data_IF_807236162968
#
_entry.id   IF_807236162968
#
_cell.length_a   1.000
_cell.length_b   1.000
_cell.length_c   1.000
_cell.angle_alpha   90.00
_cell.angle_beta   90.00
_cell.angle_gamma   90.00
#
_symmetry.space_group_name_H-M   'P 1'
#
loop_
_entity.id
_entity.type
_entity.pdbx_description
1 polymer ?
#
# COMPACT_ATOMS: atom_id res chain seq x y z
N UNK A 1 23.17 -18.10 -22.75
CA UNK A 1 23.41 -18.83 -21.36
C UNK A 1 22.46 -20.09 -21.37
N UNK A 2 22.85 -21.32 -21.86
CA UNK A 2 21.95 -22.28 -22.20
C UNK A 2 22.32 -23.31 -20.91
N UNK A 3 23.40 -23.07 -20.15
CA UNK A 3 23.99 -24.07 -19.11
C UNK A 3 23.80 -23.74 -17.81
N UNK A 4 22.96 -22.73 -17.98
CA UNK A 4 22.58 -21.85 -16.47
C UNK A 4 20.91 -21.51 -16.18
N UNK A 5 19.79 -22.71 -16.74
CA UNK A 5 18.61 -22.62 -17.07
C UNK A 5 18.14 -24.07 -16.32
N UNK A 6 17.38 -24.19 -15.50
CA UNK A 6 16.53 -25.41 -14.91
C UNK A 6 14.90 -25.23 -15.43
N UNK A 7 14.07 -26.32 -15.39
CA UNK A 7 12.81 -26.15 -15.94
C UNK A 7 12.40 -26.60 -14.36
N UNK A 8 11.47 -25.57 -14.22
CA UNK A 8 10.52 -25.60 -12.92
C UNK A 8 9.59 -26.89 -13.13
N UNK A 9 9.25 -26.71 -11.79
CA UNK A 9 8.66 -28.29 -10.64
C UNK A 9 6.78 -27.69 -11.75
N UNK A 10 6.19 -29.45 -11.78
CA UNK A 10 4.76 -29.06 -11.94
C UNK A 10 4.56 -28.57 -10.46
N UNK A 11 3.47 -27.53 -11.20
CA UNK A 11 2.67 -26.52 -9.63
C UNK A 11 1.20 -26.71 -10.13
N UNK A 12 0.33 -26.78 -8.95
CA UNK A 12 -1.01 -26.97 -8.67
C UNK A 12 -1.61 -25.23 -8.90
N UNK A 13 -3.02 -25.35 -8.85
CA UNK A 13 -3.65 -24.08 -8.32
C UNK A 13 -4.09 -24.29 -7.06
N UNK A 14 -4.00 -23.51 -6.51
CA UNK A 14 -4.45 -23.79 -4.74
C UNK A 14 -5.44 -22.37 -4.50
N UNK A 15 -6.96 -22.23 -4.20
CA UNK A 15 -7.80 -21.02 -3.73
C UNK A 15 -7.25 -21.19 -2.11
N UNK A 16 -6.53 -20.10 -1.31
CA UNK A 16 -6.81 -20.08 0.30
C UNK A 16 -7.55 -19.14 0.47
N UNK A 17 -8.53 -19.36 1.68
CA UNK A 17 -9.46 -18.19 2.36
C UNK A 17 -8.40 -17.64 3.72
N UNK A 18 -9.13 -16.57 3.66
CA UNK A 18 -9.16 -15.42 5.28
C UNK A 18 -10.05 -14.79 5.80
N UNK A 19 -10.06 -14.35 7.23
CA UNK A 19 -11.09 -14.24 7.32
C UNK A 19 -11.40 -12.83 6.68
N UNK A 20 -12.84 -12.67 6.59
CA UNK A 20 -13.24 -11.79 6.07
C UNK A 20 -14.75 -11.05 6.57
N UNK A 21 -14.54 -10.23 7.98
CA UNK A 21 -15.19 -8.93 8.22
C UNK A 21 -15.29 -8.17 7.12
N UNK A 22 -16.64 -7.63 6.68
CA UNK A 22 -17.51 -6.77 5.90
C UNK A 22 -18.50 -6.13 6.12
N UNK A 23 -18.53 -4.87 5.41
CA UNK A 23 -19.21 -3.68 5.71
C UNK A 23 -20.27 -3.48 4.35
N UNK A 24 -21.67 -4.18 4.52
CA UNK A 24 -22.65 -4.49 3.35
C UNK A 24 -23.05 -3.34 2.64
N UNK A 25 -23.00 -2.22 3.16
CA UNK A 25 -23.25 -0.64 2.56
C UNK A 25 -21.82 0.21 3.37
N UNK A 26 -20.77 0.71 2.46
CA UNK A 26 -19.93 1.15 2.96
C UNK A 26 -20.23 2.66 3.01
N UNK A 27 -21.31 3.09 1.96
CA UNK A 27 -21.92 4.38 2.07
C UNK A 27 -22.35 4.94 3.00
N UNK A 28 -23.27 4.09 3.40
CA UNK A 28 -24.56 4.20 4.39
C UNK A 28 -23.38 4.07 6.29
N UNK A 29 -23.13 3.44 6.21
CA UNK A 29 -21.88 3.12 6.90
C UNK A 29 -21.21 4.82 7.34
N UNK A 30 -20.51 4.93 6.30
CA UNK A 30 -19.59 6.69 5.96
C UNK A 30 -20.35 7.26 6.88
N UNK A 31 -22.12 7.28 5.90
CA UNK A 31 -22.79 8.74 6.30
C UNK A 31 -22.91 8.69 8.06
N UNK A 32 -22.98 7.32 8.60
CA UNK A 32 -23.55 7.35 9.81
C UNK A 32 -22.43 7.81 11.05
N UNK A 33 -21.06 7.13 10.69
CA UNK A 33 -19.78 7.59 11.12
C UNK A 33 -19.88 8.97 10.93
N UNK A 34 -19.90 9.80 9.95
CA UNK A 34 -19.69 11.38 9.69
C UNK A 34 -20.85 11.66 10.70
N UNK A 35 -22.05 11.78 10.94
CA UNK A 35 -22.87 12.03 11.70
C UNK A 35 -22.46 11.86 12.89
N UNK A 36 -21.82 11.30 13.56
CA UNK A 36 -21.12 11.15 14.99
C UNK A 36 -20.36 12.51 14.85
N UNK A 37 -19.51 12.91 13.97
CA UNK A 37 -18.99 14.16 14.07
C UNK A 37 -19.52 15.70 14.00
N UNK A 38 -20.93 15.53 13.12
CA UNK A 38 -21.83 16.10 13.16
C UNK A 38 -22.17 17.65 13.65
N UNK A 39 -22.08 17.03 15.54
CA UNK A 39 -22.48 18.04 16.40
C UNK A 39 -21.05 19.27 16.20
N UNK A 40 -19.97 18.40 15.94
CA UNK A 40 -18.62 19.50 15.83
C UNK A 40 -18.71 20.24 14.55
N UNK A 41 -19.08 20.15 13.28
CA UNK A 41 -19.78 20.92 12.35
C UNK A 41 -20.62 22.03 12.64
N UNK A 42 -20.03 23.66 12.09
CA UNK A 42 -20.54 24.85 12.30
C UNK A 42 -21.17 25.02 11.21
N UNK A 43 -22.16 25.49 11.07
CA UNK A 43 -23.27 25.76 10.17
C UNK A 43 -21.81 27.18 9.32
N UNK A 44 -22.29 27.36 8.15
CA UNK A 44 -21.51 28.84 7.31
C UNK A 44 -19.96 28.09 7.86
N UNK A 45 -19.30 27.55 7.93
CA UNK A 45 -17.81 27.03 7.92
C UNK A 45 -17.54 26.24 6.72
N UNK A 46 -16.07 26.44 6.45
CA UNK A 46 -15.56 25.58 5.74
C UNK A 46 -15.04 24.44 6.02
N UNK A 47 -15.01 23.09 5.57
CA UNK A 47 -14.39 22.10 6.11
C UNK A 47 -13.81 20.82 4.91
N UNK A 48 -12.58 20.30 5.39
CA UNK A 48 -11.65 20.26 4.76
C UNK A 48 -11.91 18.57 5.26
N UNK A 49 -12.20 18.43 3.68
CA UNK A 49 -11.98 16.92 4.07
C UNK A 49 -10.37 15.95 3.10
N UNK A 50 -9.83 15.34 3.86
CA UNK A 50 -8.74 14.71 3.34
C UNK A 50 -8.57 14.15 2.08
N UNK A 51 -8.26 14.00 1.12
CA UNK A 51 -8.15 12.79 0.03
C UNK A 51 -6.54 12.62 0.34
N UNK A 52 -6.42 11.25 -0.66
CA UNK A 52 -4.85 10.64 -0.77
C UNK A 52 -5.02 9.93 -1.94
N UNK A 53 -3.42 9.29 -2.07
CA UNK A 53 -3.23 8.73 -3.23
C UNK A 53 -2.78 7.49 -3.64
N UNK A 54 -4.05 6.46 -2.41
CA UNK A 54 -4.09 5.49 -2.31
C UNK A 54 -5.83 4.65 -2.79
N UNK A 55 -5.11 4.15 -3.89
CA UNK A 55 -6.84 2.99 -3.71
C UNK A 55 -7.13 2.68 -2.56
N UNK A 56 -8.30 3.17 -2.06
CA UNK A 56 -9.17 2.40 -1.11
C UNK A 56 -10.53 2.01 -1.79
N UNK A 57 -11.35 0.33 -1.69
CA UNK A 57 -12.43 0.22 -2.45
C UNK A 57 -13.62 1.61 -1.76
N UNK A 58 -14.65 1.81 -2.94
CA UNK A 58 -15.32 2.77 -2.84
C UNK A 58 -15.10 3.99 -2.20
N UNK A 59 -13.69 4.21 -2.27
CA UNK A 59 -13.36 5.97 -2.08
C UNK A 59 -14.04 7.18 -2.35
N UNK A 60 -14.56 7.03 -3.91
CA UNK A 60 -15.06 7.99 -4.23
C UNK A 60 -16.70 8.00 -3.98
N UNK A 61 -17.41 7.14 -3.68
CA UNK A 61 -19.24 7.03 -2.88
C UNK A 61 -18.53 7.33 -1.50
N UNK A 62 -17.60 6.77 -0.47
CA UNK A 62 -17.49 7.26 0.97
C UNK A 62 -17.39 8.31 0.91
N UNK A 63 -16.51 9.33 0.13
CA UNK A 63 -15.98 10.72 -0.12
C UNK A 63 -17.10 11.39 -0.21
N UNK A 64 -18.42 11.08 -1.17
CA UNK A 64 -19.58 11.47 -1.32
C UNK A 64 -20.38 11.36 -0.13
N UNK A 65 -20.12 10.22 0.55
CA UNK A 65 -21.17 10.30 1.92
C UNK A 65 -20.61 11.60 2.71
N UNK A 66 -19.35 11.46 2.95
CA UNK A 66 -18.51 12.19 3.98
C UNK A 66 -18.76 13.83 3.74
N UNK A 67 -18.82 14.44 2.07
CA UNK A 67 -19.35 15.69 1.68
C UNK A 67 -20.53 16.01 2.02
N UNK A 68 -21.69 14.93 1.53
CA UNK A 68 -23.11 15.28 1.85
C UNK A 68 -23.58 15.26 3.56
N UNK A 69 -22.79 15.09 4.47
CA UNK A 69 -22.83 15.22 6.05
C UNK A 69 -22.43 16.04 6.12
N UNK A 70 -21.18 16.82 5.84
CA UNK A 70 -20.80 18.05 5.92
C UNK A 70 -21.91 19.52 5.13
N UNK A 71 -22.10 18.94 4.12
CA UNK A 71 -23.78 19.89 3.60
C UNK A 71 -25.02 19.74 4.67
N UNK A 72 -25.17 18.88 5.41
CA UNK A 72 -26.75 18.80 5.76
C UNK A 72 -26.17 19.54 7.09
N UNK A 73 -25.20 20.17 8.01
CA UNK A 73 -24.46 20.69 8.25
C UNK A 73 -24.93 22.09 7.95
N UNK A 74 -25.30 22.59 7.01
CA UNK A 74 -24.85 23.57 6.76
C UNK A 74 -23.44 24.37 6.60
N UNK A 75 -22.81 23.16 6.38
CA UNK A 75 -21.27 23.43 6.24
C UNK A 75 -20.88 23.76 4.86
N UNK A 76 -19.43 24.29 3.83
CA UNK A 76 -19.11 23.93 2.73
C UNK A 76 -17.81 22.62 2.84
N UNK A 77 -17.81 21.77 1.88
CA UNK A 77 -17.18 20.73 1.81
C UNK A 77 -16.21 21.09 0.79
N UNK A 78 -15.03 20.65 1.24
CA UNK A 78 -13.75 21.30 0.50
C UNK A 78 -12.79 19.51 0.57
N UNK A 79 -12.33 18.94 -0.86
CA UNK A 79 -11.33 18.06 -0.34
C UNK A 79 -9.18 18.60 -0.75
N UNK A 80 -9.07 18.24 0.51
CA UNK A 80 -7.94 18.66 0.50
C UNK A 80 -6.55 17.62 0.21
N UNK A 81 -5.66 17.82 -1.28
CA UNK A 81 -4.80 17.03 -1.09
C UNK A 81 -3.75 16.52 -0.20
N UNK A 82 -3.99 15.61 0.91
CA UNK A 82 -2.96 15.69 1.63
C UNK A 82 -2.43 14.10 1.22
N UNK A 83 -1.28 14.32 0.26
CA UNK A 83 -0.56 13.43 -0.40
C UNK A 83 1.09 13.48 -0.04
N UNK A 84 1.62 14.10 1.26
CA UNK A 84 3.04 14.40 1.14
C UNK A 84 4.01 14.79 -0.19
N UNK A 85 4.76 13.74 -0.46
CA UNK A 85 5.81 13.49 -1.89
C UNK A 85 4.94 13.10 -2.76
N UNK A 86 3.58 12.76 -2.85
CA UNK A 86 2.78 11.77 -3.93
C UNK A 86 3.02 13.10 -4.67
N UNK A 87 2.82 12.57 -6.09
CA UNK A 87 2.81 13.12 -7.87
C UNK A 87 3.56 13.79 -7.77
N UNK A 88 4.75 13.50 -7.58
CA UNK A 88 6.12 14.36 -7.51
C UNK A 88 6.23 15.80 -6.76
N UNK A 89 5.31 15.33 -5.77
CA UNK A 89 5.07 17.00 -4.71
C UNK A 89 4.82 17.85 -5.56
N UNK A 90 4.35 18.06 -6.71
CA UNK A 90 3.91 19.18 -7.00
C UNK A 90 1.96 19.50 -7.19
N UNK A 91 1.79 20.33 -7.09
CA UNK A 91 -0.01 20.39 -7.27
C UNK A 91 -0.57 20.42 -8.34
N UNK A 92 0.43 20.01 -9.40
CA UNK A 92 -0.59 19.36 -11.00
C UNK A 92 -0.34 17.86 -10.67
N UNK A 93 1.12 17.39 -10.19
CA UNK A 93 0.64 16.10 -9.98
C UNK A 93 0.06 15.38 -8.89
N UNK A 94 0.02 15.96 -8.00
CA UNK A 94 -1.02 15.63 -6.93
C UNK A 94 -2.85 15.96 -7.75
N UNK A 95 -2.64 16.61 -8.42
CA UNK A 95 -4.13 16.27 -9.51
C UNK A 95 -3.97 14.83 -10.17
N UNK A 96 -3.09 14.85 -11.09
CA UNK A 96 -3.27 13.91 -11.67
C UNK A 96 -3.28 12.57 -11.18
N UNK A 97 -2.99 12.29 -9.85
CA UNK A 97 -2.75 11.04 -9.37
C UNK A 97 -4.50 10.98 -8.53
N UNK A 98 -5.50 12.07 -8.33
CA UNK A 98 -6.59 11.93 -7.90
C UNK A 98 -7.64 12.20 -8.81
N UNK A 99 -7.08 12.27 -9.73
CA UNK A 99 -8.06 12.07 -11.18
C UNK A 99 -8.23 10.41 -11.24
N UNK A 100 -6.84 10.13 -11.76
CA UNK A 100 -6.55 8.82 -11.75
C UNK A 100 -7.48 7.49 -10.87
N UNK A 101 -8.27 8.21 -9.08
CA UNK A 101 -8.62 7.84 -9.03
C UNK A 101 -10.42 7.96 -8.90
N UNK A 102 -10.81 9.06 -9.68
CA UNK A 102 -11.70 9.09 -10.05
C UNK A 102 -12.37 10.50 -8.55
N UNK A 103 -11.52 10.75 -8.04
CA UNK A 103 -11.32 12.33 -7.03
C UNK A 103 -11.08 13.25 -7.91
N UNK A 104 -12.19 13.78 -8.57
CA UNK A 104 -12.48 15.21 -9.31
C UNK A 104 -13.59 15.97 -8.72
N UNK A 105 -13.31 17.66 -8.85
CA UNK A 105 -14.52 18.36 -8.84
C UNK A 105 -15.75 17.66 -9.40
N UNK A 106 -15.80 17.28 -10.62
CA UNK A 106 -16.81 16.72 -11.33
C UNK A 106 -17.39 15.63 -11.33
N UNK A 107 -16.76 14.81 -10.20
CA UNK A 107 -17.25 13.70 -10.13
C UNK A 107 -18.05 14.43 -8.64
N UNK A 108 -17.38 14.34 -7.56
CA UNK A 108 -17.86 14.97 -6.11
C UNK A 108 -18.18 15.84 -6.48
N UNK A 109 -18.63 17.39 -6.91
CA UNK A 109 -19.24 18.36 -7.24
C UNK A 109 -18.90 18.89 -5.65
N UNK A 110 -17.33 19.20 -5.72
CA UNK A 110 -16.66 19.73 -4.66
C UNK A 110 -15.12 20.00 -4.97
N UNK A 111 -14.90 21.45 -4.54
CA UNK A 111 -13.31 22.07 -4.77
C UNK A 111 -12.36 20.66 -4.25
N UNK A 112 -11.52 20.63 -5.23
CA UNK A 112 -10.54 19.70 -5.08
C UNK A 112 -8.66 20.24 -4.99
N UNK A 113 -8.64 20.66 -4.16
CA UNK A 113 -7.25 21.55 -3.60
C UNK A 113 -6.46 20.75 -3.33
N UNK A 114 -5.01 21.18 -4.23
CA UNK A 114 -4.08 20.43 -4.37
C UNK A 114 -3.27 21.96 -4.09
N UNK A 115 -1.91 21.33 -3.05
CA UNK A 115 -1.25 22.41 -2.51
C UNK A 115 0.36 21.49 -2.87
N UNK A 116 1.41 22.43 -2.82
CA UNK A 116 3.18 22.28 -2.81
C UNK A 116 3.78 23.12 -1.60
N UNK A 117 2.82 23.78 -1.42
CA UNK A 117 3.70 24.74 -0.30
C UNK A 117 3.07 24.64 1.03
N UNK A 118 4.28 24.55 2.25
CA UNK A 118 3.99 24.50 3.83
C UNK A 118 4.44 25.13 4.61
N UNK A 119 4.22 25.55 5.43
CA UNK A 119 4.68 26.36 6.58
C UNK A 119 4.68 25.54 7.97
N UNK A 120 6.11 26.13 8.83
CA UNK A 120 5.98 25.51 10.27
C UNK A 120 4.90 26.09 11.26
N UNK A 121 4.24 25.19 11.72
CA UNK A 121 3.50 25.54 12.99
C UNK A 121 3.56 25.61 14.01
N UNK A 122 4.65 24.51 14.40
CA UNK A 122 5.45 24.27 15.80
C UNK A 122 6.41 23.17 15.73
N UNK A 123 7.09 22.95 17.20
CA UNK A 123 7.88 22.14 16.99
C UNK A 123 7.99 21.21 18.26
N UNK A 124 8.75 19.96 18.47
CA UNK A 124 8.74 19.33 19.31
C UNK A 124 9.87 19.55 20.13
N UNK A 125 9.99 19.60 21.47
CA UNK A 125 11.26 19.92 22.31
C UNK A 125 12.46 19.65 21.28
N UNK A 126 12.67 18.60 21.28
CA UNK A 126 13.72 17.58 20.43
C UNK A 126 14.09 18.50 18.71
N UNK A 127 13.50 19.24 18.43
CA UNK A 127 13.30 20.03 17.36
C UNK A 127 12.69 19.73 15.49
N UNK A 128 11.53 18.67 16.64
CA UNK A 128 10.93 18.26 14.74
C UNK A 128 9.88 18.91 14.51
N UNK A 129 10.10 19.34 13.66
CA UNK A 129 8.70 20.58 13.36
C UNK A 129 7.67 19.72 12.59
N UNK A 130 6.23 20.73 12.98
CA UNK A 130 5.37 20.34 12.28
C UNK A 130 4.75 21.29 11.33
N UNK A 131 4.58 20.32 10.07
CA UNK A 131 4.89 20.98 8.84
C UNK A 131 2.75 21.09 8.63
N UNK A 132 2.17 22.32 8.14
CA UNK A 132 1.14 22.04 7.45
C UNK A 132 0.95 22.47 5.88
N UNK A 133 0.31 22.11 5.31
CA UNK A 133 0.15 22.66 3.73
C UNK A 133 -0.53 24.04 4.17
N UNK A 134 -0.24 24.80 3.41
CA UNK A 134 -0.82 26.23 3.13
C UNK A 134 -2.47 26.28 2.94
N UNK A 135 -3.05 24.71 1.86
CA UNK A 135 -4.74 24.64 1.74
C UNK A 135 -5.26 24.57 3.15
N UNK A 136 -4.51 24.21 4.38
CA UNK A 136 -4.93 23.60 5.53
C UNK A 136 -5.77 24.67 6.45
N UNK A 137 -4.93 25.61 5.67
CA UNK A 137 -5.60 27.28 6.49
C UNK A 137 -6.64 28.02 5.84
N UNK A 138 -7.46 27.39 4.92
CA UNK A 138 -7.68 27.77 4.37
C UNK A 138 -9.80 27.01 4.63
N UNK A 139 -9.77 26.78 5.42
CA UNK A 139 -10.59 25.72 6.27
C UNK A 139 -11.04 26.35 7.87
N UNK A 140 -11.81 26.11 8.01
CA UNK A 140 -12.20 26.02 8.91
C UNK A 140 -12.21 25.05 10.52
N UNK A 141 -12.48 23.55 9.25
CA UNK A 141 -12.25 22.59 10.18
C UNK A 141 -11.71 21.50 9.31
N UNK A 142 -10.83 20.51 9.95
CA UNK A 142 -10.48 19.26 8.87
C UNK A 142 -10.68 18.04 9.62
N UNK A 143 -11.26 17.20 8.49
CA UNK A 143 -11.43 15.60 8.59
C UNK A 143 -10.55 14.97 7.97
N UNK A 144 -9.79 14.29 8.58
CA UNK A 144 -8.76 13.29 7.59
C UNK A 144 -9.49 12.07 7.88
N UNK A 145 -9.51 11.32 6.50
CA UNK A 145 -9.63 10.26 5.99
C UNK A 145 -8.73 9.08 5.69
N UNK A 146 -8.88 8.03 6.27
CA UNK A 146 -7.67 7.26 5.53
C UNK A 146 -7.59 5.95 6.35
N UNK A 147 -7.47 4.84 5.18
CA UNK A 147 -6.84 3.27 5.19
C UNK A 147 -5.90 3.09 6.54
N UNK A 148 -6.04 2.96 7.75
CA UNK A 148 -5.34 1.91 8.65
C UNK A 148 -5.14 0.99 8.42
N UNK A 149 -3.64 0.83 8.19
CA UNK A 149 -3.21 -0.35 7.57
C UNK A 149 -1.46 -0.58 8.16
N UNK A 150 -1.17 -1.89 8.12
CA UNK A 150 0.57 -1.95 7.92
C UNK A 150 1.35 -0.84 7.20
N UNK A 151 2.36 -0.47 7.46
CA UNK A 151 3.61 0.21 6.60
C UNK A 151 4.54 -0.73 6.38
N UNK A 152 5.02 -0.72 4.86
CA UNK A 152 5.91 -1.10 4.27
C UNK A 152 7.83 -1.25 4.34
N UNK A 153 7.51 -0.40 5.56
CA UNK A 153 8.66 0.41 5.98
C UNK A 153 9.36 0.20 7.65
N UNK A 154 8.64 0.60 7.90
CA UNK A 154 8.55 0.93 9.51
C UNK A 154 7.38 0.22 10.80
N UNK A 155 7.38 -0.08 11.57
CA UNK A 155 6.79 -0.46 12.28
C UNK A 155 6.41 0.05 13.60
N UNK A 156 5.57 0.23 14.49
CA UNK A 156 4.90 1.48 15.20
C UNK A 156 3.34 1.32 15.86
N UNK A 157 3.28 1.41 16.64
CA UNK A 157 1.94 1.70 17.44
C UNK A 157 0.73 2.40 16.33
N UNK A 158 1.43 3.28 15.69
CA UNK A 158 0.66 4.02 14.33
C UNK A 158 1.84 4.17 13.24
N UNK A 159 1.08 3.58 12.11
CA UNK A 159 2.06 3.31 11.01
C UNK A 159 1.03 4.50 9.60
N UNK A 160 0.29 3.14 8.85
CA UNK A 160 -0.69 4.32 8.11
C UNK A 160 -2.07 4.69 8.36
N UNK A 161 -2.53 5.51 8.39
CA UNK A 161 -3.44 6.03 9.74
C UNK A 161 -3.76 7.73 9.25
N UNK A 162 -4.87 7.57 10.01
CA UNK A 162 -5.03 9.56 9.75
C UNK A 162 -3.89 10.19 10.59
N UNK A 163 -2.93 9.40 11.51
CA UNK A 163 -2.00 10.02 12.23
C UNK A 163 -0.66 10.15 11.05
N UNK A 164 -0.79 9.40 10.34
CA UNK A 164 0.30 10.00 8.58
C UNK A 164 -0.34 10.32 7.81
N UNK A 165 -1.87 10.24 7.81
CA UNK A 165 -2.72 11.23 6.91
C UNK A 165 -2.30 12.98 6.95
N UNK A 166 -2.19 12.95 8.27
CA UNK A 166 -2.04 14.46 9.15
C UNK A 166 -0.81 15.31 8.78
N UNK A 167 0.63 14.26 9.56
CA UNK A 167 2.14 14.20 9.50
C UNK A 167 2.23 14.20 8.10
N UNK A 168 2.44 13.60 7.48
CA UNK A 168 3.29 13.02 6.00
C UNK A 168 2.18 13.37 4.80
N UNK A 169 0.58 13.92 5.01
CA UNK A 169 -0.32 13.78 3.71
C UNK A 169 -0.27 15.27 3.63
N UNK A 170 -0.89 15.96 4.83
CA UNK A 170 -1.22 17.57 5.14
C UNK A 170 0.11 18.36 5.16
N UNK A 171 1.27 17.81 5.75
CA UNK A 171 2.82 18.31 5.98
C UNK A 171 3.40 18.49 4.89
N UNK A 172 3.20 18.09 3.34
CA UNK A 172 3.39 18.20 2.27
C UNK A 172 4.94 18.00 1.99
N UNK A 173 5.54 18.37 0.76
CA UNK A 173 7.10 18.26 0.92
C UNK A 173 7.87 18.24 2.07
N UNK A 174 7.72 19.60 2.85
CA UNK A 174 8.48 19.72 3.68
C UNK A 174 8.39 18.66 5.12
N UNK A 175 7.23 18.25 5.50
CA UNK A 175 6.72 17.33 6.25
C UNK A 175 7.30 15.70 6.08
N UNK A 176 7.13 15.47 4.65
CA UNK A 176 7.68 14.21 4.10
C UNK A 176 9.45 13.88 4.03
N UNK A 177 8.97 15.18 4.04
CA UNK A 177 11.07 15.13 3.91
C UNK A 177 11.84 14.95 5.05
N UNK A 178 11.21 15.31 6.43
CA UNK A 178 11.72 15.73 7.82
C UNK A 178 11.50 14.12 8.00
N UNK A 179 9.69 13.74 7.96
CA UNK A 179 9.10 12.22 8.49
C UNK A 179 10.61 11.36 7.65
N UNK A 180 10.89 11.29 6.73
CA UNK A 180 12.11 10.34 5.90
C UNK A 180 13.52 10.28 6.34
N UNK A 181 13.85 11.53 7.14
CA UNK A 181 15.08 12.02 6.98
C UNK A 181 16.10 11.15 8.38
N UNK A 182 14.96 11.26 9.49
CA UNK A 182 15.94 10.71 10.78
C UNK A 182 15.58 9.40 10.76
N UNK A 183 15.38 8.70 9.61
CA UNK A 183 15.48 6.68 9.41
C UNK A 183 14.63 6.32 10.16
N UNK A 184 14.59 5.00 9.82
CA UNK A 184 13.34 3.82 9.87
C UNK A 184 12.75 3.87 11.24
N UNK A 185 13.97 3.69 12.36
CA UNK A 185 13.24 3.88 13.59
C UNK A 185 12.78 4.95 14.56
N UNK A 186 13.05 5.85 13.96
CA UNK A 186 12.39 7.30 14.58
C UNK A 186 11.13 7.74 14.10
N UNK A 187 10.50 7.16 12.74
CA UNK A 187 9.68 7.26 12.11
C UNK A 187 7.93 7.05 12.80
N UNK A 188 7.94 5.70 13.92
CA UNK A 188 6.47 5.91 14.52
C UNK A 188 6.37 6.86 15.39
N UNK A 189 7.68 7.24 16.58
CA UNK A 189 7.66 8.01 17.01
C UNK A 189 6.84 9.70 16.75
N UNK A 190 8.16 9.92 15.71
CA UNK A 190 7.63 11.30 14.72
C UNK A 190 6.25 11.22 14.28
N UNK A 191 5.51 10.39 13.90
CA UNK A 191 4.24 10.23 14.07
C UNK A 191 3.09 10.70 15.08
N UNK A 192 3.31 10.34 15.97
CA UNK A 192 2.87 10.24 17.40
C UNK A 192 3.10 11.66 17.97
N UNK A 193 4.28 12.24 17.89
CA UNK A 193 4.86 13.33 18.64
C UNK A 193 4.51 14.58 17.90
N UNK A 194 4.44 14.99 16.45
CA UNK A 194 4.16 16.00 15.28
C UNK A 194 2.80 15.60 15.17
N UNK A 195 2.22 14.45 15.11
CA UNK A 195 0.85 14.64 15.21
C UNK A 195 -0.23 15.18 16.68
N UNK A 196 0.24 14.86 17.35
CA UNK A 196 -0.21 15.27 19.10
C UNK A 196 -0.25 17.30 18.55
N UNK A 197 0.82 17.81 17.84
CA UNK A 197 0.87 19.18 17.80
C UNK A 197 0.17 19.84 16.38
N UNK A 198 0.19 18.63 15.60
CA UNK A 198 -1.19 18.95 14.56
C UNK A 198 -2.81 19.00 15.38
N UNK A 199 -2.90 17.95 15.91
CA UNK A 199 -4.44 18.30 16.99
C UNK A 199 -4.46 19.27 18.14
N UNK A 200 -3.58 19.85 18.33
CA UNK A 200 -3.48 20.69 19.28
C UNK A 200 -3.58 22.38 18.59
N UNK A 201 -3.11 22.51 17.48
CA UNK A 201 -2.45 23.99 16.68
C UNK A 201 -3.73 23.63 15.63
N UNK A 202 -4.03 22.87 14.75
CA UNK A 202 -5.06 23.11 13.21
C UNK A 202 -6.48 22.70 13.97
N UNK A 203 -7.04 23.16 13.35
CA UNK A 203 -8.76 22.62 13.67
C UNK A 203 -8.88 21.55 12.95
N UNK A 204 -8.04 20.03 13.39
CA UNK A 204 -8.76 18.82 13.58
C UNK A 204 -9.91 18.47 13.99
N UNK A 205 -11.38 18.60 14.04
CA UNK A 205 -12.30 18.13 14.94
C UNK A 205 -12.80 16.84 14.90
N UNK A 206 -12.07 15.99 14.45
CA UNK A 206 -12.37 14.24 14.26
C UNK A 206 -11.87 13.84 12.93
N UNK A 207 -11.72 12.66 12.57
CA UNK A 207 -11.36 11.81 11.19
C UNK A 207 -12.02 10.89 11.18
N UNK A 208 -11.82 10.28 10.75
CA UNK A 208 -12.50 8.47 9.48
C UNK A 208 -11.67 7.60 9.54
N UNK A 209 -11.91 6.82 9.92
CA UNK A 209 -10.46 5.02 10.06
C UNK A 209 -10.98 4.39 9.00
N UNK A 210 -10.64 3.94 8.14
CA UNK A 210 -11.68 2.64 7.25
C UNK A 210 -10.44 1.88 7.37
N UNK A 211 -10.89 0.49 7.67
CA UNK A 211 -9.57 -1.40 7.71
C UNK A 211 -10.17 -1.47 6.52
N UNK A 212 -9.69 -2.59 5.75
CA UNK A 212 -10.49 -3.15 5.03
C UNK A 212 -9.32 -4.78 5.31
N UNK A 213 -10.40 -5.64 4.24
CA UNK A 213 -9.74 -7.31 4.55
C UNK A 213 -8.97 -7.61 3.72
N UNK A 214 -8.63 -9.18 4.19
CA UNK A 214 -7.84 -9.36 2.98
C UNK A 214 -7.79 -9.50 1.70
N UNK A 215 -9.02 -9.00 1.38
CA UNK A 215 -9.91 -9.01 -0.36
C UNK A 215 -9.78 -7.45 -0.79
N UNK A 216 -9.27 -7.03 -0.04
CA UNK A 216 -9.46 -5.46 0.08
C UNK A 216 -11.31 -4.49 -0.03
N UNK A 217 -11.64 -5.45 0.74
CA UNK A 217 -12.94 -4.72 1.27
C UNK A 217 -12.91 -4.22 2.24
N UNK A 218 -13.88 -3.08 2.31
CA UNK A 218 -13.71 -2.28 3.57
C UNK A 218 -14.73 -3.20 4.95
N UNK A 219 -13.64 -3.53 6.03
CA UNK A 219 -14.31 -4.40 6.88
C UNK A 219 -14.56 -3.60 8.12
N UNK A 220 -14.25 -2.73 8.07
CA UNK A 220 -14.94 -1.26 9.20
C UNK A 220 -15.13 0.39 8.80
N UNK A 221 -15.72 1.13 9.10
CA UNK A 221 -15.68 2.13 9.49
C UNK A 221 -15.84 3.09 10.52
N UNK A 222 -14.77 3.51 11.36
CA UNK A 222 -14.69 4.42 12.68
C UNK A 222 -14.54 6.00 12.71
N UNK A 223 -15.67 6.81 13.18
CA UNK A 223 -15.33 8.02 13.69
C UNK A 223 -14.84 8.18 14.47
N UNK A 224 -13.62 8.83 14.56
CA UNK A 224 -13.19 8.99 15.97
C UNK A 224 -12.84 11.13 16.04
N UNK A 225 -13.14 11.48 17.14
CA UNK A 225 -12.69 12.85 17.85
C UNK A 225 -11.03 13.06 17.65
N UNK A 226 -10.50 13.84 17.78
CA UNK A 226 -9.53 14.69 17.55
C UNK A 226 -8.86 14.02 19.06
N UNK A 227 -9.25 14.37 19.98
CA UNK A 227 -8.83 13.99 21.36
C UNK A 227 -8.52 12.42 21.55
N UNK A 228 -9.53 11.21 20.95
CA UNK A 228 -8.99 9.84 20.88
C UNK A 228 -8.52 9.33 19.74
N UNK A 229 -8.03 10.23 18.67
CA UNK A 229 -7.70 10.03 17.09
C UNK A 229 -6.49 8.72 17.24
N UNK A 230 -5.42 9.44 18.64
CA UNK A 230 -4.15 8.25 18.10
C UNK A 230 -4.49 7.14 19.01
N UNK A 231 -4.88 7.22 20.22
CA UNK A 231 -5.24 6.03 20.66
C UNK A 231 -6.19 5.00 20.10
N UNK A 232 -6.91 5.10 19.61
CA UNK A 232 -8.21 4.38 18.69
C UNK A 232 -7.16 4.16 17.76
N UNK A 233 -6.95 4.55 16.95
CA UNK A 233 -5.92 4.49 15.78
C UNK A 233 -4.75 3.36 16.19
N UNK A 234 -4.08 3.50 17.39
CA UNK A 234 -3.51 2.19 17.67
C UNK A 234 -4.43 0.68 17.45
N UNK A 235 -5.13 0.47 18.37
CA UNK A 235 -6.51 -0.21 18.63
C UNK A 235 -6.76 -0.57 17.74
N UNK A 236 -7.53 0.35 16.24
CA UNK A 236 -7.47 -0.28 14.82
C UNK A 236 -6.19 -0.44 14.17
N UNK A 237 -5.26 -0.53 14.39
CA UNK A 237 -3.48 -0.61 13.51
C UNK A 237 -3.53 -2.43 14.10
N UNK A 238 -3.96 -2.25 15.30
CA UNK A 238 -3.77 -3.81 15.95
C UNK A 238 -4.42 -4.76 15.25
N UNK A 239 -5.77 -4.30 15.04
CA UNK A 239 -6.78 -5.20 14.30
C UNK A 239 -6.60 -5.55 12.76
N UNK A 240 -6.03 -4.27 12.37
CA UNK A 240 -6.27 -4.27 10.80
C UNK A 240 -4.93 -5.39 10.40
N UNK A 241 -3.73 -5.46 11.45
CA UNK A 241 -2.67 -6.25 11.39
C UNK A 241 -3.35 -7.96 11.14
N UNK A 242 -4.11 -8.51 12.04
CA UNK A 242 -4.90 -9.63 11.80
C UNK A 242 -6.05 -9.91 10.58
N UNK A 243 -6.04 -9.08 9.98
CA UNK A 243 -7.07 -8.93 8.35
C UNK A 243 -5.91 -9.39 7.34
N UNK A 244 -4.43 -9.39 7.46
CA UNK A 244 -3.60 -9.33 6.90
C UNK A 244 -3.75 -10.37 5.66
N UNK A 245 -3.48 -10.21 4.17
CA UNK A 245 -3.00 -11.65 3.90
C UNK A 245 -1.78 -12.34 3.95
N UNK A 246 -1.61 -13.53 3.46
CA UNK A 246 -0.47 -13.85 3.77
C UNK A 246 -0.28 -14.84 2.65
N UNK A 247 0.99 -15.27 2.67
CA UNK A 247 2.16 -16.31 1.75
C UNK A 247 1.14 -17.79 2.69
N UNK A 248 1.19 -18.62 1.94
CA UNK A 248 0.36 -20.34 2.27
C UNK A 248 1.77 -20.95 3.32
N UNK A 249 2.95 -20.39 3.31
CA UNK A 249 3.56 -20.89 4.41
C UNK A 249 4.93 -19.89 4.44
N UNK A 250 5.97 -20.19 5.63
CA UNK A 250 6.49 -19.19 5.95
C UNK A 250 7.96 -19.19 5.45
N UNK A 251 8.37 -20.33 4.65
CA UNK A 251 9.45 -20.49 3.88
C UNK A 251 9.07 -21.37 2.42
N UNK A 252 10.02 -19.95 2.04
CA UNK A 252 10.14 -20.70 0.14
C UNK A 252 11.76 -20.72 0.04
N UNK A 253 12.00 -21.51 -0.83
CA UNK A 253 12.87 -21.47 -1.55
C UNK A 253 12.85 -20.40 -3.43
N UNK A 254 10.96 -20.01 -3.62
CA UNK A 254 11.28 -19.11 -4.26
C UNK A 254 9.87 -18.37 -4.22
N UNK A 255 9.54 -17.23 -4.54
CA UNK A 255 7.94 -16.70 -4.88
C UNK A 255 8.14 -15.92 -6.28
N UNK A 256 7.14 -16.17 -7.01
CA UNK A 256 7.13 -15.52 -8.45
C UNK A 256 6.09 -14.67 -8.14
N UNK A 257 6.45 -13.59 -8.66
CA UNK A 257 4.99 -12.61 -8.31
C UNK A 257 5.09 -12.07 -9.90
N UNK A 258 3.52 -12.43 -10.63
CA UNK A 258 3.48 -12.46 -12.23
C UNK A 258 3.49 -10.85 -12.38
N UNK A 259 2.90 -9.87 -11.10
CA UNK A 259 2.78 -8.18 -11.66
C UNK A 259 3.58 -7.31 -9.65
N UNK A 260 4.41 -6.30 -10.05
CA UNK A 260 4.40 -5.42 -9.11
C UNK A 260 3.38 -4.30 -9.32
N UNK A 261 3.77 -3.29 -8.39
CA UNK A 261 2.75 -1.83 -8.60
C UNK A 261 2.67 -0.82 -7.31
N UNK A 262 2.68 0.18 -7.62
CA UNK A 262 2.06 0.77 -6.57
C UNK A 262 0.86 0.93 -6.17
N UNK A 263 -0.13 0.09 -7.10
CA UNK A 263 -1.49 -0.13 -6.50
C UNK A 263 -1.62 -1.22 -5.56
N UNK A 264 -0.21 -2.47 -6.32
CA UNK A 264 -0.61 -3.16 -4.78
C UNK A 264 -0.16 -2.93 -3.55
N UNK A 265 0.93 -2.21 -3.41
CA UNK A 265 1.72 -2.22 -2.16
C UNK A 265 2.49 -0.68 -2.47
N UNK A 266 2.70 -0.06 -1.35
CA UNK A 266 3.55 1.18 -1.54
C UNK A 266 4.95 1.29 -1.92
N UNK A 267 5.75 0.02 -1.53
CA UNK A 267 6.29 -0.20 -2.58
C UNK A 267 6.54 -1.18 -3.63
N UNK A 268 5.65 -1.65 -4.00
CA UNK A 268 5.13 -2.35 -5.28
C UNK A 268 5.18 -3.42 -5.28
N UNK A 269 6.06 -4.28 -3.85
CA UNK A 269 6.00 -5.45 -4.04
C UNK A 269 6.04 -5.05 -2.50
N UNK A 270 5.09 -5.40 -1.69
CA UNK A 270 4.74 -5.81 -0.12
C UNK A 270 6.10 -6.50 0.99
N UNK A 271 6.40 -5.22 1.29
CA UNK A 271 7.43 -5.93 2.13
C UNK A 271 7.07 -7.26 3.59
N UNK A 272 5.78 -6.69 4.22
CA UNK A 272 5.19 -7.96 4.81
C UNK A 272 5.16 -9.10 4.05
N UNK A 273 4.33 -9.13 3.02
CA UNK A 273 4.81 -10.51 2.30
C UNK A 273 5.26 -11.00 2.16
N UNK A 274 6.74 -10.61 1.45
CA UNK A 274 7.38 -11.32 1.13
C UNK A 274 8.84 -11.22 2.19
N UNK A 275 8.96 -10.68 3.48
CA UNK A 275 9.65 -10.51 4.30
C UNK A 275 11.38 -10.13 4.17
N UNK A 276 10.47 -8.90 3.68
CA UNK A 276 12.09 -8.15 2.91
C UNK A 276 11.87 -6.84 3.08
N UNK A 277 12.82 -5.58 4.12
CA UNK A 277 13.06 -4.09 3.90
C UNK A 277 13.60 -3.68 3.12
N UNK A 278 15.11 -4.53 3.02
CA UNK A 278 16.14 -4.11 2.42
C UNK A 278 16.39 -2.82 2.70
N UNK A 279 16.76 -2.35 3.66
CA UNK A 279 17.20 -0.49 4.68
C UNK A 279 18.10 -0.80 5.17
N UNK A 280 19.24 -0.12 4.75
CA UNK A 280 20.61 0.14 5.19
C UNK A 280 20.50 -0.47 6.81
N UNK A 281 21.09 -0.87 7.54
CA UNK A 281 21.42 -0.59 9.42
C UNK A 281 20.06 -1.65 9.91
N UNK A 282 18.44 -1.52 9.56
CA UNK A 282 17.90 -2.74 9.66
C UNK A 282 17.98 -3.76 9.77
N UNK A 283 17.43 -4.30 10.65
CA UNK A 283 16.96 -6.10 10.69
C UNK A 283 16.22 -6.40 9.50
N UNK A 284 16.04 -7.54 8.72
CA UNK A 284 15.01 -8.48 8.11
C UNK A 284 13.96 -8.57 9.01
N UNK A 285 12.74 -8.80 8.82
CA UNK A 285 11.78 -9.65 9.35
C UNK A 285 12.14 -10.71 9.28
N UNK A 286 11.93 -12.14 10.44
CA UNK A 286 12.73 -13.28 10.31
C UNK A 286 11.73 -13.87 9.69
N UNK A 287 10.41 -13.45 9.52
CA UNK A 287 9.57 -14.43 8.68
C UNK A 287 8.40 -13.73 7.60
N UNK A 288 8.20 -14.19 6.69
CA UNK A 288 8.85 -15.18 6.00
C UNK A 288 9.89 -15.05 5.35
N UNK A 289 10.62 -16.76 5.42
CA UNK A 289 11.82 -16.57 4.72
C UNK A 289 12.12 -17.25 3.20
N UNK A 290 12.35 -16.06 2.12
CA UNK A 290 11.94 -16.41 0.61
C UNK A 290 13.37 -16.23 0.27
N UNK A 291 14.34 -17.56 0.14
CA UNK A 291 15.42 -17.64 -0.82
C UNK A 291 15.44 -16.87 -2.12
N UNK A 292 15.06 -16.66 -2.91
CA UNK A 292 14.96 -15.89 -3.97
C UNK A 292 13.59 -15.08 -4.40
N UNK A 293 12.99 -14.17 -4.89
CA UNK A 293 11.79 -13.29 -5.73
C UNK A 293 12.35 -12.88 -6.77
N UNK A 294 11.43 -13.27 -7.63
CA UNK A 294 11.28 -13.01 -9.23
C UNK A 294 9.71 -12.31 -9.43
N UNK A 295 10.19 -11.02 -10.19
CA UNK A 295 8.98 -10.72 -10.34
C UNK A 295 8.71 -10.01 -12.21
N UNK A 296 7.52 -10.36 -12.70
CA UNK A 296 7.53 -10.45 -14.27
C UNK A 296 7.72 -9.47 -15.01
N UNK A 297 6.67 -8.64 -14.35
CA UNK A 297 5.92 -7.57 -14.79
C UNK A 297 5.78 -5.94 -14.11
N UNK A 298 5.69 -5.16 -14.54
CA UNK A 298 4.90 -3.85 -13.84
C UNK A 298 3.65 -3.24 -14.23
N UNK A 299 2.60 -2.99 -13.29
CA UNK A 299 1.35 -2.63 -13.54
C UNK A 299 1.15 -1.14 -14.07
N UNK A 300 0.84 -1.01 -15.38
CA UNK A 300 0.46 0.04 -16.16
C UNK A 300 0.48 1.48 -15.24
N UNK A 301 -1.16 1.46 -13.67
CA UNK A 301 -1.31 1.98 -12.87
C UNK A 301 -0.41 1.96 -12.14
N UNK A 302 0.86 1.87 -11.78
CA UNK A 302 1.76 2.34 -11.21
C UNK A 302 2.78 3.48 -11.76
N UNK A 303 2.42 3.87 -13.16
CA UNK A 303 2.44 5.00 -14.17
C UNK A 303 4.02 5.09 -13.72
N UNK A 304 5.08 3.61 -14.02
CA UNK A 304 6.51 3.51 -14.53
C UNK A 304 7.13 3.42 -12.98
N UNK A 305 6.60 3.42 -12.24
CA UNK A 305 7.11 3.76 -10.41
C UNK A 305 7.24 2.43 -9.66
N UNK A 306 8.57 2.11 -10.32
CA UNK A 306 9.00 0.57 -9.86
C UNK A 306 9.71 0.94 -8.57
N UNK A 307 9.57 1.99 -7.46
CA UNK A 307 10.10 1.82 -6.12
C UNK A 307 10.49 1.02 -5.44
N UNK A 308 10.22 -0.55 -5.42
CA UNK A 308 10.58 -1.66 -4.49
C UNK A 308 11.11 -2.48 -5.99
N UNK A 309 11.20 -2.13 -6.91
CA UNK A 309 12.36 -3.24 -7.57
C UNK A 309 13.18 -3.88 -6.93
N UNK A 310 14.04 -3.23 -6.43
CA UNK A 310 15.60 -3.36 -5.27
C UNK A 310 14.95 -3.92 -4.79
N UNK A 311 13.72 -4.65 -3.91
CA UNK A 311 13.61 -5.84 -3.41
C UNK A 311 13.70 -7.13 -3.82
N UNK A 312 13.46 -7.70 -4.88
CA UNK A 312 13.43 -8.69 -5.61
C UNK A 312 15.03 -9.03 -6.29
N UNK A 313 14.59 -10.52 -7.15
CA UNK A 313 16.21 -10.74 -7.08
C UNK A 313 16.20 -11.50 -9.13
N UNK A 314 15.31 -11.16 -9.69
CA UNK A 314 15.05 -11.49 -10.67
C UNK A 314 13.92 -11.47 -11.24
N UNK A 315 14.02 -10.48 -12.66
CA UNK A 315 13.11 -9.62 -13.52
C UNK A 315 13.19 -10.05 -14.58
N UNK A 316 12.23 -9.43 -15.80
CA UNK A 316 12.60 -9.23 -17.04
C UNK A 316 12.61 -8.37 -17.79
N UNK A 317 13.32 -8.04 -18.69
CA UNK A 317 13.60 -6.72 -19.82
C UNK A 317 12.10 -5.91 -20.11
N UNK A 318 10.53 -6.49 -19.86
CA UNK A 318 9.46 -6.05 -20.00
C UNK A 318 9.30 -5.11 -18.90
N UNK A 319 9.58 -6.04 -17.64
CA UNK A 319 9.70 -4.79 -16.46
C UNK A 319 10.59 -3.48 -16.31
N UNK A 320 11.69 -3.85 -16.66
CA UNK A 320 12.56 -2.85 -17.02
C UNK A 320 12.44 -1.70 -17.76
N UNK A 321 11.13 -1.98 -19.19
CA UNK A 321 11.35 -0.96 -19.87
C UNK A 321 10.25 -0.28 -19.60
N UNK A 322 9.65 -0.60 -18.16
CA UNK A 322 8.51 0.50 -18.10
C UNK A 322 9.27 1.13 -16.87
N UNK A 323 9.70 1.54 -16.58
CA UNK A 323 10.07 1.52 -15.27
C UNK A 323 10.71 2.98 -15.53
N UNK A 324 9.95 4.20 -14.98
CA UNK A 324 10.04 5.45 -15.09
C UNK A 324 11.28 6.05 -13.72
N UNK A 325 12.18 6.44 -14.38
CA UNK A 325 13.65 6.47 -12.87
C UNK A 325 13.34 7.82 -12.49
N UNK A 326 13.19 8.46 -13.14
CA UNK A 326 12.55 9.72 -11.93
C UNK A 326 11.44 9.30 -10.93
N UNK A 327 10.71 8.83 -11.36
CA UNK A 327 9.70 8.70 -10.30
C UNK A 327 10.42 7.35 -9.00
N UNK A 328 10.62 6.45 -10.14
CA UNK A 328 11.38 5.72 -8.62
C UNK A 328 12.37 5.84 -7.77
N UNK A 329 13.36 7.10 -8.32
CA UNK A 329 14.39 7.59 -7.76
C UNK A 329 14.18 9.00 -6.77
N UNK A 330 12.64 10.01 -6.90
CA UNK A 330 11.98 10.77 -6.05
C UNK A 330 11.95 10.06 -4.89
N UNK A 331 11.21 8.86 -5.24
CA UNK A 331 10.49 7.78 -3.55
C UNK A 331 11.51 7.70 -3.13
N UNK A 332 12.79 7.03 -3.48
CA UNK A 332 13.55 6.19 -2.66
C UNK A 332 14.45 6.86 -2.42
N UNK A 333 15.06 8.54 -2.64
CA UNK A 333 15.92 9.52 -2.57
C UNK A 333 15.08 10.39 -1.20
N UNK A 334 13.61 10.41 -1.47
CA UNK A 334 13.11 10.82 -0.15
C UNK A 334 12.83 10.12 0.43
N UNK A 335 12.76 8.87 1.07
CA UNK A 335 12.68 7.89 1.95
C UNK A 335 14.06 7.60 2.48
N UNK A 336 15.41 7.87 1.82
CA UNK A 336 16.51 7.17 1.62
C UNK A 336 16.69 5.82 1.66
N UNK A 337 15.68 5.10 1.06
CA UNK A 337 16.24 3.71 0.73
C UNK A 337 16.30 3.36 -0.47
N UNK A 338 17.76 3.67 -0.68
CA UNK A 338 18.59 3.72 -1.90
C UNK A 338 18.23 2.53 -2.47
N UNK A 339 18.64 1.03 -1.75
CA UNK A 339 18.29 -0.33 -2.38
C UNK A 339 17.69 -0.33 -2.72
N UNK A 340 16.03 0.08 -2.48
CA UNK A 340 15.29 -0.58 -2.72
C UNK A 340 14.59 0.37 -4.55
N UNK A 341 16.06 1.18 -5.19
CA UNK A 341 16.00 1.18 -6.56
C UNK A 341 16.48 0.78 -7.64
N UNK A 342 17.90 -0.49 -6.65
CA UNK A 342 18.38 -1.17 -7.38
C UNK A 342 17.82 -1.75 -8.25
N UNK A 343 18.37 -2.32 -9.73
CA UNK A 343 17.79 -3.05 -10.41
C UNK A 343 18.58 -4.40 -10.36
N UNK A 344 17.37 -5.43 -10.61
CA UNK A 344 18.32 -6.98 -9.87
C UNK A 344 18.63 -7.61 -11.53
N UNK A 345 19.68 -8.56 -11.59
CA UNK A 345 19.14 -9.26 -12.68
C UNK A 345 18.03 -9.41 -13.71
N UNK A 346 17.80 -8.85 -14.56
CA UNK A 346 16.98 -9.16 -15.60
C UNK A 346 17.17 -9.86 -17.03
N UNK A 347 16.00 -10.67 -17.56
CA UNK A 347 16.04 -11.56 -18.63
C UNK A 347 15.45 -11.19 -20.06
N UNK A 348 15.43 -11.68 -21.20
CA UNK A 348 14.79 -10.93 -22.29
C UNK A 348 13.37 -11.91 -22.07
N UNK A 349 12.82 -12.72 -21.24
CA UNK A 349 11.76 -13.90 -21.28
C UNK A 349 11.73 -14.33 -19.68
N UNK A 350 10.55 -14.35 -19.58
CA UNK A 350 9.68 -15.15 -18.14
C UNK A 350 10.31 -15.99 -18.29
N UNK A 351 9.91 -16.77 -19.32
CA UNK A 351 11.04 -18.73 -18.92
C UNK A 351 12.66 -18.43 -18.55
N UNK A 352 13.24 -17.08 -19.41
CA UNK A 352 14.42 -17.23 -18.98
C UNK A 352 14.81 -17.10 -17.09
N UNK A 353 13.98 -15.96 -17.03
CA UNK A 353 14.72 -15.30 -15.59
C UNK A 353 13.79 -17.01 -14.66
N UNK A 354 12.88 -17.25 -14.76
CA UNK A 354 12.37 -18.11 -14.06
C UNK A 354 13.29 -19.57 -14.32
N UNK A 355 13.57 -19.79 -15.30
CA UNK A 355 14.84 -21.27 -15.33
C UNK A 355 16.40 -20.79 -14.87
N UNK A 356 16.75 -19.64 -14.81
CA UNK A 356 17.69 -19.03 -14.22
C UNK A 356 17.72 -18.72 -12.68
N UNK A 357 16.32 -19.03 -11.87
CA UNK A 357 16.04 -19.03 -10.72
C UNK A 357 16.22 -20.35 -10.36
N UNK A 358 15.58 -21.32 -11.06
CA UNK A 358 15.85 -22.10 -10.75
C UNK A 358 17.32 -23.09 -11.02
N UNK A 359 17.72 -22.57 -11.63
CA UNK A 359 19.31 -22.84 -11.60
C UNK A 359 20.16 -22.55 -10.52
N UNK A 360 19.69 -21.21 -9.96
CA UNK A 360 20.26 -21.10 -8.41
C UNK A 360 19.52 -21.99 -7.70
N UNK A 361 18.62 -22.85 -7.65
CA UNK A 361 18.31 -23.33 -6.66
C UNK A 361 18.59 -25.01 -6.37
N UNK A 362 19.48 -25.23 -7.57
CA UNK A 362 19.98 -26.62 -8.17
C UNK A 362 20.87 -27.23 -6.76
N UNK A 363 20.95 -27.07 -6.45
CA UNK A 363 21.58 -27.84 -5.02
C UNK A 363 20.25 -28.41 -4.38
N UNK A 364 18.98 -28.15 -4.92
CA UNK A 364 17.68 -28.65 -3.76
C UNK A 364 17.36 -29.85 -5.06
N UNK A 365 16.65 -30.49 -4.54
CA UNK A 365 16.06 -32.14 -5.68
C UNK A 365 14.69 -30.78 -5.78
N UNK A 366 14.48 -31.60 -7.15
CA UNK A 366 13.56 -30.86 -8.14
C UNK A 366 12.21 -30.83 -7.54
N UNK A 367 11.65 -32.22 -6.76
CA UNK A 367 10.23 -32.83 -6.27
C UNK A 367 10.63 -32.12 -4.71
N UNK A 368 11.66 -31.57 -3.97
CA UNK A 368 11.58 -30.52 -2.38
C UNK A 368 11.80 -29.54 -3.04
N UNK A 369 11.61 -28.21 -3.81
CA UNK A 369 11.49 -27.25 -4.44
C UNK A 369 10.24 -26.42 -3.96
N UNK A 370 10.43 -25.22 -2.83
CA UNK A 370 9.59 -24.97 -2.85
C UNK A 370 9.02 -23.55 -3.05
N UNK A 371 7.96 -23.49 -4.24
CA UNK A 371 7.77 -22.30 -4.93
C UNK A 371 6.26 -21.86 -4.52
N UNK A 372 5.99 -20.72 -4.46
CA UNK A 372 4.45 -20.43 -4.62
C UNK A 372 4.53 -18.85 -6.24
N UNK A 373 3.37 -19.18 -6.79
CA UNK A 373 3.45 -17.97 -7.65
C UNK A 373 2.23 -17.19 -7.78
N UNK A 374 2.36 -16.02 -7.37
CA UNK A 374 0.89 -15.29 -6.93
C UNK A 374 1.15 -14.04 -8.13
N UNK A 375 -0.47 -13.68 -8.17
CA UNK A 375 -0.46 -12.39 -9.33
C UNK A 375 0.24 -11.48 -9.00
N UNK A 376 -0.13 -10.75 -7.57
CA UNK A 376 0.76 -9.98 -7.05
C UNK A 376 0.16 -9.86 -5.43
N UNK A 377 1.02 -9.27 -4.39
CA UNK A 377 1.63 -9.01 -2.94
C UNK A 377 0.06 -8.29 -2.42
N UNK A 378 -0.82 -8.18 -3.09
CA UNK A 378 -2.00 -7.29 -2.99
C UNK A 378 -3.22 -8.83 -2.98
N UNK A 379 -3.13 -9.28 -4.21
CA UNK A 379 -3.97 -10.72 -3.89
C UNK A 379 -3.73 -12.19 -3.86
N UNK A 380 -4.34 -12.52 -2.56
CA UNK A 380 -3.00 -13.96 -2.38
C UNK A 380 -4.04 -14.83 -2.40
N UNK A 381 -5.47 -14.63 -2.52
CA UNK A 381 -6.28 -15.56 -2.62
C UNK A 381 -6.33 -17.04 -3.38
N UNK A 382 -5.94 -17.09 -4.61
CA UNK A 382 -5.13 -17.79 -6.10
C UNK A 382 -4.28 -17.67 -5.43
N UNK A 383 -3.52 -18.52 -5.51
CA UNK A 383 -1.81 -19.10 -5.78
C UNK A 383 -1.63 -20.44 -6.41
N UNK A 384 0.05 -20.33 -7.60
CA UNK A 384 0.12 -22.10 -7.32
C UNK A 384 1.19 -22.28 -6.64
N UNK A 385 0.93 -23.75 -6.37
CA UNK A 385 2.24 -24.05 -5.46
C UNK A 385 3.09 -25.19 -6.06
N UNK A 386 4.33 -25.51 -5.96
CA UNK A 386 5.10 -27.02 -5.98
C UNK A 386 4.05 -27.87 -5.22
N UNK A 387 4.27 -29.09 -5.78
CA UNK A 387 4.52 -30.27 -4.72
C UNK A 387 4.48 -30.20 -3.31
N UNK A 388 5.79 -29.92 -2.89
CA UNK A 388 6.74 -29.66 -1.74
C UNK A 388 6.10 -28.53 -0.91
N UNK A 389 5.06 -27.65 -1.04
CA UNK A 389 4.56 -26.58 -0.43
C UNK A 389 2.93 -27.31 -0.10
N UNK A 390 2.55 -27.89 -1.22
CA UNK A 390 1.06 -28.89 -1.43
C UNK A 390 1.02 -29.56 0.28
N UNK A 391 2.02 -30.30 0.05
CA UNK A 391 2.03 -31.52 1.52
C UNK A 391 2.22 -30.57 2.91
N UNK A 392 2.54 -28.96 3.00
CA UNK A 392 1.94 -28.52 4.21
C UNK A 392 0.32 -27.89 4.35
N UNK A 393 -0.11 -28.12 3.37
CA UNK A 393 -1.39 -27.22 3.28
C UNK A 393 -2.33 -28.42 3.46
N UNK A 394 -2.53 -28.67 4.69
CA UNK A 394 -3.19 -29.82 5.57
C UNK A 394 -4.28 -28.73 6.42
N UNK A 395 -4.66 -27.54 6.40
CA UNK A 395 -6.08 -26.73 6.37
C UNK A 395 -7.30 -27.20 5.65
N UNK A 396 -7.98 -27.69 5.08
CA UNK A 396 -8.62 -27.95 4.26
C UNK A 396 -9.94 -26.89 4.45
N UNK A 397 -10.29 -26.10 5.77
CA UNK A 397 -10.86 -24.98 5.70
C UNK A 397 -10.35 -23.73 5.20
N UNK A 398 -9.02 -23.43 5.26
CA UNK A 398 -8.03 -22.85 4.59
C UNK A 398 -7.83 -22.40 3.41
N UNK A 399 -7.70 -24.05 3.06
CA UNK A 399 -6.99 -24.23 1.38
C UNK A 399 -8.05 -25.20 0.69
N UNK A 400 -8.41 -25.19 -0.86
CA UNK A 400 -9.12 -25.80 -1.30
C UNK A 400 -8.13 -25.88 -2.93
N UNK A 401 -7.87 -27.47 -2.87
CA UNK A 401 -7.16 -27.25 -4.43
C UNK A 401 -8.10 -27.22 -5.57
N UNK A 402 -8.09 -26.59 -6.90
CA UNK A 402 -8.60 -26.03 -7.65
C UNK A 402 -7.95 -27.11 -8.99
N UNK A 403 -6.64 -27.32 -8.88
CA UNK A 403 -6.21 -28.65 -10.06
C UNK A 403 -4.73 -29.03 -9.30
N UNK A 404 -4.71 -29.67 -9.77
CA UNK A 404 -3.56 -30.66 -9.54
C UNK A 404 -2.16 -30.34 -10.52
N UNK A 405 -1.20 -30.62 -9.83
CA UNK A 405 0.05 -30.17 -10.39
C UNK A 405 0.32 -30.45 -11.58
N UNK A 406 0.67 -29.48 -12.28
CA UNK A 406 0.91 -29.54 -14.10
C UNK A 406 2.44 -29.26 -14.73
N UNK A 407 2.67 -29.37 -15.92
CA UNK A 407 3.87 -28.48 -16.27
C UNK A 407 3.34 -27.10 -16.03
N UNK A 408 4.65 -26.22 -15.90
CA UNK A 408 4.34 -24.55 -16.05
C UNK A 408 4.82 -24.43 -17.80
N UNK A 409 4.11 -24.41 -18.48
CA UNK A 409 3.80 -24.03 -20.11
C UNK A 409 4.02 -22.45 -20.20
N UNK A 410 4.78 -22.14 -21.12
CA UNK A 410 5.21 -21.12 -22.01
C UNK A 410 5.06 -21.11 -23.32
N UNK A 411 4.48 -19.52 -23.70
CA UNK A 411 4.43 -19.63 -25.46
C UNK A 411 5.12 -19.53 -26.00
N UNK A 412 5.99 -19.06 -27.38
CA UNK A 412 6.73 -19.13 -28.23
C UNK A 412 7.65 -17.51 -27.91
N UNK A 413 7.39 -16.95 -27.04
CA UNK A 413 7.73 -15.77 -26.96
C UNK A 413 8.64 -15.86 -25.04
N UNK A 414 8.25 -17.05 -25.29
CA UNK A 414 9.06 -17.70 -23.27
C UNK A 414 7.80 -16.53 -22.14
N UNK A 415 6.61 -16.43 -22.33
CA UNK A 415 6.10 -15.84 -21.54
C UNK A 415 5.31 -16.64 -20.98
N UNK A 416 4.56 -16.96 -19.85
CA UNK A 416 3.82 -17.59 -19.18
C UNK A 416 2.39 -18.25 -19.42
N UNK A 417 2.07 -18.82 -19.90
CA UNK A 417 0.46 -19.43 -20.16
C UNK A 417 -0.42 -19.06 -19.50
N UNK A 418 -0.58 -19.96 -18.29
CA UNK A 418 -1.27 -19.86 -17.20
C UNK A 418 -0.91 -18.81 -16.45
N UNK A 419 -1.77 -18.19 -15.92
CA UNK A 419 -2.10 -16.73 -14.90
C UNK A 419 -3.57 -16.73 -14.11
N UNK A 420 -2.86 -16.11 -12.88
CA UNK A 420 -4.04 -16.10 -11.89
C UNK A 420 -5.16 -15.09 -12.49
N UNK A 421 -4.85 -14.16 -12.78
CA UNK A 421 -5.54 -12.58 -13.16
C UNK A 421 -5.49 -11.67 -12.75
N UNK A 422 -5.93 -10.51 -12.41
CA UNK A 422 -6.22 -9.85 -11.71
C UNK A 422 -7.59 -9.51 -11.09
N UNK A 423 -8.32 -9.75 -10.04
CA UNK A 423 -9.80 -10.09 -9.44
C UNK A 423 -10.53 -8.88 -10.14
N UNK A 424 -10.30 -8.08 -10.31
CA UNK A 424 -11.08 -6.45 -10.98
C UNK A 424 -10.43 -6.22 -12.84
N UNK A 425 -10.21 -7.56 -13.70
CA UNK A 425 -10.22 -6.62 -14.98
C UNK A 425 -11.39 -7.56 -16.01
N UNK A 426 -12.42 -8.45 -15.30
CA UNK A 426 -13.81 -8.90 -15.99
C UNK A 426 -14.21 -7.62 -16.18
#
# INVERSE_FOLDING_TARGET
>A
MSTTRKPLPPMARVRQCFTRPKVDDPVAEMTAQMRLLAPRIKPGTTVGITAGSRGIQNICPMLAAAIAVVRQCGATPVLLAAMGSHGGGTAQGQKEVLDSLGITEKNLGVKVITCDTCRSIGQTPDGLVAYMLDSAFSVDAIIPINRVKTHTSFKGCVESGMCKKLVVGLGGPGGAGQFHSLGQAQLPRLLVEVGKIILEKMPVIGGVAIVENAYEETARIVALPAEAMIEQEVELLAWSKTLMPALPVDSLHGLIVEEMGKNFSGTGVDTNIIGRLRITGEAEPERPKIRYVSVLDLSEESHGNATGIGLVDFTTQKLVDKVDRRATYLNNLTTTFVTRAFLPTWFDTEQEALETMMFCLRSIPKDQVRLVRVPNTLYLTDFFATEAVLRDLTDAARFTLVHEPRPVQFDAQGALLDRIGRPHQA
#
